data_IF_081138541648
#
_entry.id   IF_081138541648
#
_cell.length_a   1.000
_cell.length_b   1.000
_cell.length_c   1.000
_cell.angle_alpha   90.00
_cell.angle_beta   90.00
_cell.angle_gamma   90.00
#
_symmetry.space_group_name_H-M   'P 1'
#
loop_
_entity.id
_entity.type
_entity.pdbx_description
1 polymer ?
#
# COMPACT_ATOMS: atom_id res chain seq x y z
N UNK A 1 57.60 -39.78 23.52
CA UNK A 1 57.89 -39.80 22.29
C UNK A 1 56.37 -39.20 21.85
N UNK A 2 56.94 -38.58 20.13
CA UNK A 2 55.80 -37.06 20.17
C UNK A 2 55.10 -37.67 18.75
N UNK A 3 53.59 -37.33 19.25
CA UNK A 3 52.81 -37.88 17.61
C UNK A 3 51.55 -36.82 17.97
N UNK A 4 51.45 -35.81 16.47
CA UNK A 4 50.98 -34.32 16.32
C UNK A 4 49.43 -34.62 16.39
N UNK A 5 48.36 -33.53 16.22
CA UNK A 5 47.64 -32.93 15.80
C UNK A 5 46.88 -33.83 14.41
N UNK A 6 45.63 -33.68 14.54
CA UNK A 6 44.76 -33.80 13.36
C UNK A 6 43.62 -32.81 14.04
N UNK A 7 43.10 -31.65 13.54
CA UNK A 7 41.97 -30.59 13.60
C UNK A 7 41.19 -30.97 12.75
N UNK A 8 40.21 -32.02 12.40
CA UNK A 8 39.46 -32.51 11.52
C UNK A 8 38.35 -31.19 11.62
N UNK A 9 38.51 -30.10 10.57
CA UNK A 9 37.21 -29.35 10.07
C UNK A 9 36.42 -30.03 9.79
N UNK A 10 35.27 -30.00 10.19
CA UNK A 10 33.89 -30.68 9.37
C UNK A 10 32.92 -29.49 9.01
N UNK A 11 33.39 -29.27 7.29
CA UNK A 11 32.83 -28.92 6.37
C UNK A 11 31.08 -28.95 6.57
N UNK A 12 30.28 -28.33 7.53
CA UNK A 12 28.79 -28.64 7.36
C UNK A 12 28.76 -27.38 6.03
N UNK A 13 28.21 -29.21 4.93
CA UNK A 13 26.81 -28.92 3.82
C UNK A 13 25.55 -28.00 4.00
N UNK A 14 25.17 -26.84 4.03
CA UNK A 14 23.85 -26.50 4.17
C UNK A 14 23.45 -26.70 2.89
N UNK A 15 22.69 -27.58 3.06
CA UNK A 15 21.67 -28.06 1.87
C UNK A 15 20.89 -26.94 1.61
N UNK A 16 20.76 -26.14 0.36
CA UNK A 16 19.28 -25.19 0.15
C UNK A 16 18.13 -26.49 -0.55
N UNK A 17 17.13 -26.88 0.22
CA UNK A 17 16.11 -26.68 -0.21
C UNK A 17 15.12 -25.92 -0.47
N UNK A 18 15.48 -25.77 -1.73
CA UNK A 18 14.50 -24.57 -2.90
C UNK A 18 12.99 -25.71 -3.08
N UNK A 19 12.34 -25.29 -1.88
CA UNK A 19 10.79 -25.67 -2.07
C UNK A 19 10.24 -25.28 -3.44
N UNK A 20 10.33 -25.92 -4.68
CA UNK A 20 9.14 -25.85 -5.33
C UNK A 20 7.90 -25.83 -5.00
N UNK A 21 7.06 -24.84 -4.89
CA UNK A 21 5.94 -24.55 -5.03
C UNK A 21 5.11 -24.60 -6.57
N UNK A 22 4.80 -25.62 -6.82
CA UNK A 22 4.25 -25.39 -8.27
C UNK A 22 2.52 -25.70 -7.81
N UNK A 23 2.04 -24.30 -8.09
CA UNK A 23 0.52 -24.27 -7.53
C UNK A 23 -0.08 -24.29 -8.84
N UNK A 24 -0.48 -25.37 -9.09
CA UNK A 24 -1.58 -25.45 -11.13
C UNK A 24 -2.85 -24.71 -10.04
N UNK A 25 -3.27 -23.68 -10.58
CA UNK A 25 -3.97 -23.07 -10.83
C UNK A 25 -5.37 -23.18 -12.30
N UNK A 26 -5.73 -23.82 -12.58
CA UNK A 26 -6.48 -24.32 -13.70
C UNK A 26 -8.17 -24.57 -12.81
N UNK A 27 -9.06 -22.77 -13.07
CA UNK A 27 -10.02 -22.68 -12.64
C UNK A 27 -10.25 -21.61 -11.41
N UNK A 28 -10.27 -20.48 -12.07
CA UNK A 28 -10.85 -19.08 -11.14
C UNK A 28 -12.09 -19.20 -11.34
N UNK A 29 -12.81 -18.55 -10.11
CA UNK A 29 -13.98 -18.57 -10.01
C UNK A 29 -14.26 -17.09 -10.70
N UNK A 30 -15.78 -16.66 -10.98
CA UNK A 30 -15.99 -15.02 -11.95
C UNK A 30 -15.70 -14.46 -10.65
N UNK A 31 -15.63 -14.35 -9.14
CA UNK A 31 -15.93 -13.83 -7.87
C UNK A 31 -14.25 -13.43 -7.43
N UNK A 32 -13.36 -14.03 -7.99
CA UNK A 32 -11.68 -13.51 -7.17
C UNK A 32 -11.42 -12.58 -7.59
N UNK A 33 -10.45 -11.81 -7.43
CA UNK A 33 -9.46 -11.27 -7.69
C UNK A 33 -8.21 -12.05 -8.52
N UNK A 34 -7.83 -11.95 -9.79
CA UNK A 34 -7.15 -12.70 -10.49
C UNK A 34 -6.13 -12.11 -9.94
N UNK A 35 -4.96 -12.93 -10.09
CA UNK A 35 -3.47 -12.18 -9.77
C UNK A 35 -2.96 -11.13 -11.15
N UNK A 36 -3.79 -11.38 -11.71
CA UNK A 36 -3.11 -9.82 -13.16
C UNK A 36 -1.99 -11.14 -13.35
N UNK A 37 -1.74 -9.93 -14.96
CA UNK A 37 -0.52 -10.45 -15.42
C UNK A 37 0.89 -10.43 -14.45
N UNK A 38 1.75 -11.33 -14.81
CA UNK A 38 3.06 -10.99 -14.40
C UNK A 38 3.77 -10.11 -14.87
N UNK A 39 4.42 -9.29 -14.28
CA UNK A 39 5.76 -8.18 -15.02
C UNK A 39 6.63 -7.50 -14.11
N UNK A 40 7.84 -7.07 -14.63
CA UNK A 40 8.26 -6.24 -13.30
C UNK A 40 7.85 -5.38 -12.94
N UNK A 41 8.19 -4.79 -11.75
CA UNK A 41 8.08 -3.60 -10.81
C UNK A 41 7.98 -1.98 -12.12
N UNK A 42 9.32 -2.17 -12.87
CA UNK A 42 9.40 -0.86 -13.78
C UNK A 42 8.38 -1.26 -14.09
N UNK A 43 8.07 -2.00 -15.33
CA UNK A 43 6.68 -2.71 -16.39
C UNK A 43 5.43 -1.93 -15.33
N UNK A 44 5.28 -2.36 -13.96
CA UNK A 44 4.18 -2.19 -13.60
C UNK A 44 3.96 -0.35 -13.19
N UNK A 45 5.22 0.02 -13.05
CA UNK A 45 5.38 1.59 -12.72
C UNK A 45 4.80 2.17 -13.67
N UNK A 46 5.77 2.02 -15.24
CA UNK A 46 5.17 2.41 -16.04
C UNK A 46 3.76 2.10 -16.81
N UNK A 47 3.05 1.30 -16.52
CA UNK A 47 2.21 1.34 -17.23
C UNK A 47 0.73 2.27 -15.94
N UNK A 48 1.03 1.94 -15.00
CA UNK A 48 0.20 2.27 -14.07
C UNK A 48 0.11 4.44 -13.81
N UNK A 49 1.37 4.41 -13.40
CA UNK A 49 1.64 5.96 -13.72
C UNK A 49 1.71 6.86 -14.51
N UNK A 50 0.58 7.92 -15.03
CA UNK A 50 0.82 8.71 -15.68
C UNK A 50 1.92 10.06 -16.01
N UNK A 51 1.96 10.49 -14.59
CA UNK A 51 2.95 11.38 -14.23
C UNK A 51 4.20 10.60 -13.68
N UNK A 52 5.55 11.71 -14.45
CA UNK A 52 6.91 11.71 -13.47
C UNK A 52 6.81 11.41 -11.80
N UNK A 53 5.72 12.30 -10.95
CA UNK A 53 5.75 12.16 -9.77
C UNK A 53 5.32 10.95 -9.17
N UNK A 54 4.43 10.12 -9.82
CA UNK A 54 3.81 9.28 -9.28
C UNK A 54 4.65 8.16 -9.95
N UNK A 55 5.26 8.22 -10.76
CA UNK A 55 5.92 6.86 -11.40
C UNK A 55 7.21 6.89 -9.95
N UNK A 56 7.97 8.25 -10.03
CA UNK A 56 8.92 7.77 -8.79
C UNK A 56 8.48 7.09 -7.46
N UNK A 57 7.26 7.82 -7.17
CA UNK A 57 6.92 7.16 -5.65
C UNK A 57 6.42 5.20 -5.80
N UNK A 58 6.03 5.20 -6.95
CA UNK A 58 6.37 3.77 -7.40
C UNK A 58 7.45 2.93 -7.22
N UNK A 59 8.73 3.94 -8.23
CA UNK A 59 9.41 2.79 -7.91
C UNK A 59 10.13 2.78 -6.13
N UNK A 60 9.83 4.22 -5.39
CA UNK A 60 10.35 4.22 -4.27
C UNK A 60 9.53 3.25 -3.19
N UNK A 61 7.86 3.01 -3.60
CA UNK A 61 7.28 1.67 -3.21
C UNK A 61 7.50 0.30 -3.73
N UNK A 62 7.95 0.59 -4.98
CA UNK A 62 8.33 -1.44 -5.20
C UNK A 62 9.90 -1.36 -5.01
N UNK A 63 10.80 -0.60 -4.35
CA UNK A 63 12.05 -0.71 -4.34
C UNK A 63 12.38 -2.41 -3.38
N UNK A 64 11.64 -2.81 -2.74
CA UNK A 64 12.04 -4.09 -1.90
C UNK A 64 10.89 -4.91 -2.43
N UNK A 65 9.64 -4.76 -3.50
CA UNK A 65 9.29 -6.05 -4.33
C UNK A 65 10.10 -6.86 -5.34
N UNK A 66 9.82 -7.89 -5.07
CA UNK A 66 10.51 -9.23 -6.03
C UNK A 66 10.67 -8.23 -7.58
N UNK A 67 11.48 -8.75 -8.17
CA UNK A 67 12.09 -8.17 -9.94
C UNK A 67 10.81 -8.47 -10.59
N UNK A 68 10.35 -9.48 -10.48
CA UNK A 68 8.86 -9.72 -11.63
C UNK A 68 7.94 -10.89 -10.60
N UNK A 69 7.01 -10.34 -10.64
CA UNK A 69 5.59 -11.08 -10.02
C UNK A 69 4.59 -10.37 -10.87
N UNK A 70 3.09 -11.28 -10.40
CA UNK A 70 1.92 -11.04 -9.91
C UNK A 70 1.57 -9.57 -9.86
N UNK A 71 0.77 -8.35 -10.62
CA UNK A 71 0.08 -7.63 -10.38
C UNK A 71 -0.02 -7.36 -9.00
N UNK A 72 -1.16 -8.51 -8.78
CA UNK A 72 -1.49 -7.73 -7.03
C UNK A 72 -0.84 -8.15 -6.21
N UNK A 73 0.68 -8.49 -6.34
CA UNK A 73 1.93 -8.34 -5.70
C UNK A 73 2.36 -6.71 -5.51
N UNK A 74 2.44 -6.19 -6.48
CA UNK A 74 2.63 -4.60 -6.43
C UNK A 74 1.32 -3.90 -6.27
N UNK A 75 0.33 -3.96 -6.19
CA UNK A 75 -0.74 -3.45 -6.21
C UNK A 75 -1.54 -3.76 -4.20
N UNK A 76 -0.95 -4.62 -3.38
CA UNK A 76 -0.83 -4.90 -2.19
C UNK A 76 -0.10 -4.58 -1.18
N UNK A 77 1.64 -4.44 -1.98
CA UNK A 77 2.28 -4.00 -1.43
C UNK A 77 2.40 -1.99 -1.53
N UNK A 78 1.61 -1.57 -2.43
CA UNK A 78 1.22 0.01 -2.44
C UNK A 78 0.14 0.23 -1.46
N UNK A 79 -1.01 -0.87 -1.34
CA UNK A 79 -2.07 -0.46 -0.42
C UNK A 79 -1.65 -0.76 0.73
N UNK A 80 -1.18 -1.54 1.23
CA UNK A 80 -0.18 -1.34 2.49
C UNK A 80 0.73 -0.12 2.94
N UNK A 81 1.45 -0.05 1.99
CA UNK A 81 1.88 1.54 2.85
C UNK A 81 0.99 2.76 2.23
N UNK A 82 0.21 2.93 2.02
CA UNK A 82 -0.67 3.95 1.72
C UNK A 82 -1.51 3.73 3.36
N UNK A 83 -2.21 2.60 3.68
CA UNK A 83 -3.02 1.99 4.44
C UNK A 83 -1.87 2.88 5.71
N UNK A 84 -0.92 2.40 5.94
CA UNK A 84 0.02 2.34 7.12
C UNK A 84 0.46 4.03 7.12
N UNK A 85 0.84 5.03 5.96
CA UNK A 85 0.50 6.48 6.08
C UNK A 85 -0.90 6.93 6.00
N UNK A 86 -1.86 6.65 5.84
CA UNK A 86 -2.80 6.93 6.55
C UNK A 86 -3.26 6.71 7.85
N UNK A 87 -2.48 5.78 8.59
CA UNK A 87 -2.74 5.25 10.09
C UNK A 87 -1.85 6.65 10.56
N UNK A 88 -0.76 6.72 10.20
CA UNK A 88 0.78 7.29 10.50
C UNK A 88 -0.08 8.91 10.87
N UNK A 89 -1.21 9.48 9.63
CA UNK A 89 -1.43 10.57 9.82
C UNK A 89 -2.67 10.93 10.52
N UNK A 90 -3.30 9.87 10.69
CA UNK A 90 -4.57 10.23 11.47
C UNK A 90 -4.04 10.21 12.95
N UNK A 91 -2.92 9.61 13.25
CA UNK A 91 -2.49 9.32 14.51
C UNK A 91 -2.20 10.67 14.97
N UNK A 92 -1.14 11.40 14.21
CA UNK A 92 -0.64 12.64 13.85
C UNK A 92 -1.59 14.03 14.22
N UNK A 93 -2.79 13.49 13.76
CA UNK A 93 -3.98 14.36 13.70
C UNK A 93 -4.43 14.30 15.38
N UNK A 94 -4.48 13.34 15.47
CA UNK A 94 -4.81 13.07 16.83
C UNK A 94 -4.04 13.20 18.40
N UNK A 95 -2.91 13.38 18.04
CA UNK A 95 -1.74 13.81 18.80
C UNK A 95 -1.26 15.76 18.84
N UNK A 96 -2.04 16.17 17.79
CA UNK A 96 -2.30 17.81 17.42
C UNK A 96 -3.13 18.17 18.44
N UNK A 97 -4.64 17.23 18.43
CA UNK A 97 -6.09 17.80 18.99
C UNK A 97 -5.85 17.41 20.52
N UNK A 98 -4.97 16.24 20.73
CA UNK A 98 -4.28 16.20 22.67
C UNK A 98 -3.41 16.90 22.93
N UNK A 99 -2.53 17.81 22.19
CA UNK A 99 -1.55 18.24 22.20
C UNK A 99 -1.62 20.06 23.13
N UNK A 100 -2.81 20.51 22.75
CA UNK A 100 -3.35 21.92 23.32
C UNK A 100 -4.19 23.11 22.53
N UNK A 101 -4.43 24.24 22.44
CA UNK A 101 -5.23 24.81 22.41
C UNK A 101 -5.01 25.30 20.78
N UNK A 102 -5.95 24.38 19.92
CA UNK A 102 -6.01 24.55 18.58
C UNK A 102 -7.32 25.89 18.38
N UNK A 103 -7.16 27.01 18.15
CA UNK A 103 -8.07 27.77 17.42
C UNK A 103 -9.62 27.10 17.17
N UNK A 104 -10.81 27.31 17.46
CA UNK A 104 -12.15 26.93 17.22
C UNK A 104 -11.72 25.70 15.47
N UNK A 105 -11.93 26.43 14.58
CA UNK A 105 -12.51 26.04 13.18
C UNK A 105 -11.39 24.94 12.93
N UNK A 106 -10.24 25.18 13.77
CA UNK A 106 -8.77 24.73 13.11
C UNK A 106 -8.90 23.35 13.53
N UNK A 107 -9.35 23.19 15.11
CA UNK A 107 -9.90 22.12 15.66
C UNK A 107 -10.81 21.08 15.07
N UNK A 108 -12.07 21.97 14.64
CA UNK A 108 -13.04 21.04 13.93
C UNK A 108 -12.40 20.39 12.45
N UNK A 109 -11.74 21.09 11.91
CA UNK A 109 -11.36 20.73 10.49
C UNK A 109 -10.16 19.51 10.92
N UNK A 110 -9.33 19.53 11.99
CA UNK A 110 -8.47 18.14 12.67
C UNK A 110 -9.54 16.45 12.85
N UNK A 111 -10.61 17.12 13.38
CA UNK A 111 -11.27 16.16 13.89
C UNK A 111 -12.42 15.51 12.25
N UNK A 112 -12.43 16.43 11.80
CA UNK A 112 -12.95 16.09 10.51
C UNK A 112 -12.23 15.11 9.70
N UNK A 113 -10.78 15.42 9.40
CA UNK A 113 -9.71 14.80 8.66
C UNK A 113 -9.73 13.21 9.59
N UNK A 114 -9.75 13.68 11.31
CA UNK A 114 -9.08 12.45 11.46
C UNK A 114 -10.90 11.01 11.22
N UNK A 115 -11.90 11.54 10.84
CA UNK A 115 -12.96 10.63 10.59
C UNK A 115 -13.01 10.13 9.11
N UNK A 116 -12.37 11.09 8.28
CA UNK A 116 -12.23 11.02 6.98
C UNK A 116 -11.02 10.15 6.43
N UNK A 117 -10.20 10.23 7.60
CA UNK A 117 -8.68 8.89 7.68
C UNK A 117 -9.56 7.72 8.19
N UNK A 118 -10.67 7.55 8.68
CA UNK A 118 -10.78 6.21 9.42
C UNK A 118 -11.46 6.07 8.14
N UNK A 119 -12.36 6.49 7.44
CA UNK A 119 -13.30 5.60 6.16
C UNK A 119 -11.85 5.55 4.88
N UNK A 120 -10.72 6.44 5.01
CA UNK A 120 -9.99 6.63 4.44
C UNK A 120 -9.22 4.77 4.59
N UNK A 121 -8.75 4.50 5.62
CA UNK A 121 -8.32 3.61 5.67
C UNK A 121 -8.93 2.37 5.72
N UNK A 122 -10.69 2.11 6.14
CA UNK A 122 -11.65 1.33 5.90
C UNK A 122 -11.52 0.61 4.47
N UNK A 123 -11.61 1.95 3.56
CA UNK A 123 -11.17 1.08 2.35
C UNK A 123 -10.09 0.64 1.72
N UNK A 124 -8.93 0.94 2.32
CA UNK A 124 -7.59 0.39 2.12
C UNK A 124 -7.34 -0.65 2.67
N UNK A 125 -8.13 -0.99 4.12
CA UNK A 125 -8.45 -2.54 4.57
C UNK A 125 -9.02 -3.03 3.94
N UNK A 126 -10.16 -2.99 3.01
CA UNK A 126 -11.01 -3.78 2.41
C UNK A 126 -10.23 -4.10 0.76
N UNK A 127 -9.13 -3.25 0.53
CA UNK A 127 -8.36 -3.46 -0.94
C UNK A 127 -7.30 -4.66 0.02
N UNK A 128 -6.76 -4.58 0.83
CA UNK A 128 -5.67 -5.38 1.26
C UNK A 128 -6.08 -6.31 1.68
N UNK A 129 -7.23 -6.81 1.62
CA UNK A 129 -8.24 -8.37 2.52
C UNK A 129 -8.83 -8.90 0.97
N UNK A 130 -9.07 -8.22 0.03
CA UNK A 130 -9.33 -8.63 -1.41
C UNK A 130 -8.22 -9.25 -1.90
N UNK A 131 -6.92 -8.40 -2.04
CA UNK A 131 -5.95 -8.59 -2.76
C UNK A 131 -5.05 -10.33 -2.01
N UNK A 132 -5.26 -10.06 -0.71
CA UNK A 132 -5.03 -11.70 0.03
C UNK A 132 -6.02 -13.57 -0.02
N UNK A 133 -7.22 -12.40 -0.70
CA UNK A 133 -8.39 -13.62 -0.19
C UNK A 133 -8.53 -13.87 -2.13
N UNK A 134 -9.15 -15.11 -2.11
CA UNK A 134 -9.68 -16.24 -3.27
C UNK A 134 -10.87 -15.67 -3.14
N UNK A 135 -11.18 -14.75 -2.35
CA UNK A 135 -12.93 -14.35 -2.23
C UNK A 135 -13.98 -13.26 -2.19
N UNK A 136 -13.18 -12.15 -3.05
CA UNK A 136 -13.62 -10.46 -3.07
C UNK A 136 -13.73 -10.94 -4.35
N UNK A 137 -15.00 -9.87 -4.66
CA UNK A 137 -15.63 -9.61 -5.89
C UNK A 137 -15.07 -8.30 -6.59
N UNK A 138 -14.45 -8.11 -7.57
CA UNK A 138 -13.97 -6.94 -8.22
C UNK A 138 -14.61 -5.33 -7.74
N UNK A 139 -15.60 -5.38 -7.69
CA UNK A 139 -16.39 -4.49 -7.62
C UNK A 139 -16.48 -3.57 -6.31
N UNK A 140 -16.11 -4.80 -5.47
CA UNK A 140 -16.16 -3.99 -4.22
C UNK A 140 -14.55 -3.01 -4.25
N UNK A 141 -13.44 -3.73 -4.57
CA UNK A 141 -12.01 -3.05 -4.85
C UNK A 141 -11.94 -1.80 -5.02
N UNK A 142 -12.78 -2.16 -6.35
CA UNK A 142 -12.99 -0.28 -7.11
C UNK A 142 -13.52 0.83 -5.84
N UNK A 143 -14.75 0.16 -5.10
CA UNK A 143 -15.53 1.29 -4.31
C UNK A 143 -14.52 1.26 -3.45
N UNK A 144 -13.79 0.09 -2.64
CA UNK A 144 -12.62 0.48 -1.61
C UNK A 144 -11.53 1.51 -1.61
N UNK A 145 -10.95 1.33 -2.71
CA UNK A 145 -9.87 1.96 -3.60
C UNK A 145 -10.57 4.11 -3.64
N UNK A 146 -11.54 3.81 -4.15
CA UNK A 146 -11.97 4.91 -4.16
C UNK A 146 -12.81 5.69 -2.89
N UNK A 147 -13.53 5.07 -2.26
CA UNK A 147 -13.36 5.51 -0.70
C UNK A 147 -12.70 6.08 0.01
N UNK A 148 -11.20 5.73 -0.36
CA UNK A 148 -9.20 5.64 0.23
C UNK A 148 -9.18 6.94 -0.08
N UNK A 149 -8.93 7.01 -1.58
CA UNK A 149 -8.79 8.51 -2.01
C UNK A 149 -10.03 9.47 -1.75
N UNK A 150 -11.12 9.40 -1.78
CA UNK A 150 -11.84 10.58 -1.37
C UNK A 150 -12.19 10.82 0.26
N UNK A 151 -11.59 9.86 1.15
CA UNK A 151 -11.33 10.37 2.20
C UNK A 151 -10.32 11.09 2.25
N UNK A 152 -8.87 11.02 1.69
CA UNK A 152 -8.31 12.03 1.87
C UNK A 152 -8.40 13.57 1.29
N UNK A 153 -9.55 12.70 0.01
CA UNK A 153 -10.00 15.06 -0.76
C UNK A 153 -10.92 15.51 0.40
N UNK A 154 -11.28 14.93 1.16
CA UNK A 154 -12.50 15.57 2.08
C UNK A 154 -11.74 16.07 3.03
N UNK A 155 -10.43 15.28 3.66
CA UNK A 155 -9.52 16.01 4.29
C UNK A 155 -8.77 17.30 4.17
N UNK A 156 -8.15 17.11 2.71
CA UNK A 156 -7.72 18.08 2.15
C UNK A 156 -8.81 19.88 2.39
N UNK A 157 -10.22 19.09 1.38
CA UNK A 157 -11.04 20.40 1.75
C UNK A 157 -10.97 21.03 2.92
N UNK A 158 -11.46 19.97 4.01
CA UNK A 158 -11.32 20.60 5.41
C UNK A 158 -9.99 21.38 5.94
N UNK A 159 -9.01 21.00 5.72
CA UNK A 159 -7.37 21.58 5.26
C UNK A 159 -7.47 22.92 4.42
N UNK A 160 -8.45 23.19 4.02
CA UNK A 160 -8.22 24.24 2.61
C UNK A 160 -7.82 25.43 3.28
N UNK A 161 -8.23 26.01 4.08
CA UNK A 161 -8.16 27.63 4.96
C UNK A 161 -6.88 27.49 5.88
N UNK A 162 -6.01 26.33 5.97
CA UNK A 162 -4.98 25.78 7.14
C UNK A 162 -3.88 25.61 7.01
N UNK A 163 -3.64 26.34 5.32
CA UNK A 163 -2.18 25.67 4.58
C UNK A 163 -1.03 25.60 5.22
N UNK A 164 -0.94 26.55 6.65
CA UNK A 164 0.56 26.31 7.34
C UNK A 164 0.58 24.57 8.56
N UNK A 165 -0.52 24.29 8.07
CA UNK A 165 -1.05 22.78 9.13
C UNK A 165 0.39 22.01 8.55
N UNK A 166 0.90 21.32 9.37
CA UNK A 166 1.62 19.76 9.50
C UNK A 166 1.05 18.71 8.63
N UNK A 167 -0.54 19.12 8.79
CA UNK A 167 -1.14 17.67 8.27
C UNK A 167 -1.48 17.93 6.42
N UNK A 168 -1.52 18.89 6.10
CA UNK A 168 -1.51 20.07 4.60
C UNK A 168 -0.52 18.76 4.16
N UNK A 169 0.57 19.02 4.30
CA UNK A 169 1.70 18.15 3.25
C UNK A 169 1.72 16.04 3.69
N UNK A 170 1.25 16.34 4.86
CA UNK A 170 1.10 14.99 4.86
C UNK A 170 0.05 14.52 4.23
N UNK A 171 -1.42 14.93 4.10
CA UNK A 171 -2.52 14.74 3.22
C UNK A 171 -2.36 14.47 1.86
N UNK A 172 -1.63 15.61 1.19
CA UNK A 172 -0.93 15.52 0.06
C UNK A 172 -0.25 14.41 -0.54
N UNK A 173 0.99 13.77 0.43
CA UNK A 173 1.56 12.15 0.47
C UNK A 173 0.44 11.28 0.00
N UNK A 174 -0.30 11.29 1.17
CA UNK A 174 -1.18 10.72 1.76
C UNK A 174 -2.19 9.98 0.14
N UNK A 175 -2.81 11.25 -0.45
CA UNK A 175 -3.56 11.29 -1.62
C UNK A 175 -2.78 10.83 -2.46
N UNK A 176 -1.56 11.18 -3.23
CA UNK A 176 -0.33 10.42 -3.89
C UNK A 176 -0.15 9.21 -3.81
N UNK A 177 -0.15 8.25 -2.49
CA UNK A 177 -0.08 7.03 -2.03
C UNK A 177 -1.65 6.20 -2.41
N UNK A 178 -2.75 7.07 -2.09
CA UNK A 178 -3.89 6.06 -2.63
C UNK A 178 -4.13 5.86 -3.76
N UNK A 179 -3.65 7.10 -4.42
CA UNK A 179 -3.98 7.06 -6.09
C UNK A 179 -3.12 5.95 -7.06
N UNK A 180 -1.71 5.98 -6.14
CA UNK A 180 -0.76 5.15 -6.63
C UNK A 180 -1.39 3.65 -6.75
N UNK A 181 -1.47 3.45 -4.98
CA UNK A 181 -2.21 2.18 -4.79
C UNK A 181 -3.53 1.83 -5.42
N UNK A 182 -4.35 2.77 -6.10
CA UNK A 182 -5.33 2.19 -6.60
C UNK A 182 -5.26 2.35 -8.65
N UNK A 183 -4.01 3.16 -9.48
CA UNK A 183 -3.65 2.94 -10.41
C UNK A 183 -2.87 1.62 -10.24
N UNK A 184 -2.33 1.05 -9.56
CA UNK A 184 -1.89 -0.36 -9.92
C UNK A 184 -2.86 -1.17 -9.28
N UNK A 185 -3.80 -1.13 -8.46
CA UNK A 185 -4.64 -1.87 -8.81
C UNK A 185 -5.30 -2.19 -9.77
N UNK A 186 -5.47 -0.89 -10.73
CA UNK A 186 -6.43 -1.01 -12.10
C UNK A 186 -5.41 -1.83 -13.26
N UNK A 187 -4.05 -2.44 -13.01
CA UNK A 187 -3.46 -3.58 -13.82
C UNK A 187 -4.12 -4.72 -13.62
N UNK A 188 -5.25 -4.95 -12.66
CA UNK A 188 -5.56 -5.76 -11.85
C UNK A 188 -7.12 -5.90 -12.50
N UNK A 189 -8.43 -4.77 -11.91
CA UNK A 189 -9.46 -4.43 -12.06
C UNK A 189 -9.77 -3.90 -13.86
N UNK A 190 -8.56 -3.68 -14.10
CA UNK A 190 -9.12 -2.61 -15.39
C UNK A 190 -9.23 -1.27 -15.07
N UNK A 191 -9.05 -0.15 -16.14
CA UNK A 191 -9.01 1.50 -15.13
C UNK A 191 -10.47 1.25 -15.37
N UNK A 192 -10.65 2.75 -14.24
CA UNK A 192 -12.19 3.09 -14.12
C UNK A 192 -12.67 3.77 -15.24
#
# INVERSE_FOLDING_TARGET
>A
MKKRAALTTAVLAISLAAASFVAAFAGGDPWSLKAGPTMTWSDACLKACATPALYNLCQETLLHAPDAAAANVYALAAAERAKASLDATAARAERLLGGGWFPGLQREAYWQCVDDYLDARGGMVGVVAGLVSDCVVEHSARADYAQAVAGVERCAAALKDFQGSPLVAMNTADHERAVLASELGALILGKQ
#
